data_IF_450197163727
#
_entry.id   IF_450197163727
#
_cell.length_a   1.000
_cell.length_b   1.000
_cell.length_c   1.000
_cell.angle_alpha   90.00
_cell.angle_beta   90.00
_cell.angle_gamma   90.00
#
_symmetry.space_group_name_H-M   'P 1'
#
loop_
_entity.id
_entity.type
_entity.pdbx_description
1 polymer ?
#
# COMPACT_ATOMS: atom_id res chain seq x y z
N UNK A 1 6.80 14.65 26.29
CA UNK A 1 6.66 15.66 25.37
C UNK A 1 7.62 15.30 24.08
N UNK A 2 6.86 14.56 23.12
CA UNK A 2 7.91 13.85 22.22
C UNK A 2 7.99 15.17 21.26
N UNK A 3 9.54 15.25 21.18
CA UNK A 3 10.13 15.85 20.23
C UNK A 3 10.18 15.53 18.85
N UNK A 4 9.40 16.33 17.89
CA UNK A 4 10.02 15.93 16.43
C UNK A 4 11.37 15.92 16.25
N UNK A 5 12.17 15.57 16.99
CA UNK A 5 13.76 16.28 17.09
C UNK A 5 14.30 15.83 15.18
N UNK A 6 14.87 16.59 14.49
CA UNK A 6 15.21 16.19 13.22
C UNK A 6 13.89 16.93 11.68
N UNK A 7 12.90 17.15 12.58
CA UNK A 7 11.82 17.60 11.49
C UNK A 7 12.09 19.17 10.90
N UNK A 8 12.99 19.86 9.93
CA UNK A 8 12.59 21.19 9.51
C UNK A 8 11.87 21.05 8.08
N UNK A 9 11.62 22.11 8.91
CA UNK A 9 9.91 22.80 7.82
C UNK A 9 10.83 23.99 6.75
N UNK A 10 10.90 23.93 5.33
CA UNK A 10 11.26 24.77 4.94
C UNK A 10 9.94 25.83 4.30
N UNK A 11 10.51 27.50 4.51
CA UNK A 11 9.55 28.23 4.19
C UNK A 11 9.44 28.82 3.05
N UNK A 12 10.36 28.61 2.49
CA UNK A 12 10.96 29.33 1.22
C UNK A 12 10.59 27.92 -0.12
N UNK A 13 10.65 26.96 0.25
CA UNK A 13 10.18 26.05 -1.06
C UNK A 13 8.72 25.79 -1.30
N UNK A 14 8.83 25.60 -2.79
CA UNK A 14 7.60 25.70 -3.86
C UNK A 14 6.29 24.76 -3.01
N UNK A 15 6.65 23.67 -2.07
CA UNK A 15 5.87 22.65 -1.48
C UNK A 15 5.04 23.52 -0.36
N UNK A 16 3.99 23.73 -0.43
CA UNK A 16 3.24 23.84 1.00
C UNK A 16 3.76 23.74 2.27
N UNK A 17 3.85 23.95 3.37
CA UNK A 17 4.38 23.70 4.78
C UNK A 17 3.34 22.64 5.10
N UNK A 18 2.12 22.39 5.33
CA UNK A 18 1.33 21.50 5.78
C UNK A 18 1.57 20.03 4.99
N UNK A 19 1.93 20.23 3.77
CA UNK A 19 2.69 19.09 3.04
C UNK A 19 4.03 18.39 3.26
N UNK A 20 4.81 19.36 3.65
CA UNK A 20 6.33 19.26 4.30
C UNK A 20 5.85 18.55 5.27
N UNK A 21 4.86 19.09 6.67
CA UNK A 21 4.32 18.95 8.08
C UNK A 21 4.02 17.46 7.76
N UNK A 22 2.86 16.73 6.59
CA UNK A 22 2.42 15.89 7.05
C UNK A 22 3.54 14.77 6.48
N UNK A 23 4.31 14.85 5.33
CA UNK A 23 5.26 14.42 4.85
C UNK A 23 6.35 13.66 6.21
N UNK A 24 6.89 14.77 7.04
CA UNK A 24 7.65 14.34 7.78
C UNK A 24 7.11 13.51 9.14
N UNK A 25 5.90 14.10 9.48
CA UNK A 25 5.08 13.00 10.65
C UNK A 25 5.11 11.34 9.84
N UNK A 26 4.32 11.61 8.62
CA UNK A 26 4.50 9.97 8.27
C UNK A 26 6.12 9.85 8.25
N UNK A 27 6.75 9.89 7.93
CA UNK A 27 7.86 9.46 7.47
C UNK A 27 8.33 9.15 8.86
N UNK A 28 7.83 9.82 10.09
CA UNK A 28 8.40 9.64 11.73
C UNK A 28 7.53 7.77 11.73
N UNK A 29 6.32 8.13 11.62
CA UNK A 29 5.80 6.89 11.38
C UNK A 29 5.82 6.31 10.67
N UNK A 30 6.38 6.12 9.59
CA UNK A 30 6.38 4.49 8.73
C UNK A 30 7.75 4.34 8.80
N UNK A 31 8.98 4.94 9.90
CA UNK A 31 10.41 4.88 10.36
C UNK A 31 10.10 4.21 11.73
N UNK A 32 8.95 4.17 12.25
CA UNK A 32 8.89 3.31 13.52
C UNK A 32 9.35 4.59 14.80
N UNK A 33 9.94 5.76 14.13
CA UNK A 33 10.13 6.87 15.48
C UNK A 33 8.95 7.17 16.24
N UNK A 34 7.88 7.24 15.67
CA UNK A 34 6.63 7.26 16.24
C UNK A 34 5.33 5.86 15.89
N UNK A 35 5.57 5.05 17.36
CA UNK A 35 4.81 3.63 17.35
C UNK A 35 3.63 4.02 17.51
N UNK A 36 3.04 3.46 16.93
CA UNK A 36 1.42 3.05 17.12
C UNK A 36 0.95 3.26 19.02
N UNK A 37 0.01 3.98 18.81
CA UNK A 37 -0.30 4.41 20.38
C UNK A 37 0.17 5.80 20.49
N UNK A 38 1.13 6.15 19.90
CA UNK A 38 1.83 7.54 20.34
C UNK A 38 0.75 8.77 20.32
N UNK A 39 0.76 9.31 21.11
CA UNK A 39 0.29 10.73 21.43
C UNK A 39 0.90 11.83 20.25
N UNK A 40 0.28 12.27 19.73
CA UNK A 40 1.00 13.70 18.57
C UNK A 40 1.13 14.66 19.63
N UNK A 41 1.52 15.48 19.37
CA UNK A 41 1.91 17.18 19.52
C UNK A 41 0.17 17.42 19.34
N UNK A 42 -0.32 18.21 19.89
CA UNK A 42 -1.78 19.16 19.83
C UNK A 42 -0.76 20.30 18.82
N UNK A 43 -1.91 20.54 17.76
CA UNK A 43 -1.96 21.68 16.87
C UNK A 43 -1.36 23.27 17.41
N UNK A 44 -1.05 23.35 18.40
CA UNK A 44 -0.89 24.60 19.07
C UNK A 44 0.38 24.45 19.19
N UNK A 45 1.38 23.12 19.89
CA UNK A 45 2.51 22.55 20.15
C UNK A 45 3.04 22.78 18.92
N UNK A 46 2.01 22.07 17.67
CA UNK A 46 3.00 21.99 16.20
C UNK A 46 3.40 23.55 16.31
N UNK A 47 1.99 24.56 16.45
CA UNK A 47 2.27 25.59 15.54
C UNK A 47 3.69 26.50 16.84
N UNK A 48 3.98 26.38 18.23
CA UNK A 48 4.89 26.59 18.45
C UNK A 48 6.25 26.00 18.24
N UNK A 49 6.33 24.72 17.79
CA UNK A 49 7.89 24.07 17.57
C UNK A 49 8.43 24.38 15.86
N UNK A 50 7.34 24.37 15.17
CA UNK A 50 7.49 24.89 13.69
C UNK A 50 7.08 26.56 13.25
N UNK A 51 6.92 27.35 13.92
CA UNK A 51 6.52 28.55 13.75
C UNK A 51 5.56 28.55 12.98
N UNK A 52 4.50 27.69 12.59
CA UNK A 52 3.39 27.41 11.76
C UNK A 52 1.88 28.02 11.96
N UNK A 53 1.19 28.23 11.36
CA UNK A 53 -0.16 28.77 11.65
C UNK A 53 -1.08 27.62 12.15
N UNK A 54 -2.10 27.73 13.05
CA UNK A 54 -3.24 26.49 13.34
C UNK A 54 -3.82 25.63 12.34
N UNK A 55 -4.26 26.80 11.03
CA UNK A 55 -4.68 25.80 9.70
C UNK A 55 -3.97 25.03 9.25
N UNK A 56 -2.72 25.07 9.15
CA UNK A 56 -1.75 24.27 8.40
C UNK A 56 -1.11 23.40 9.14
N UNK A 57 -1.22 23.36 10.82
CA UNK A 57 -1.17 22.08 11.81
C UNK A 57 -2.17 21.16 11.30
N UNK A 58 -3.53 21.79 11.20
CA UNK A 58 -5.26 21.01 10.96
C UNK A 58 -4.88 20.49 10.08
N UNK A 59 -4.20 21.26 8.92
CA UNK A 59 -4.65 20.88 7.65
C UNK A 59 -4.09 19.19 7.53
N UNK A 60 -2.42 19.15 8.48
CA UNK A 60 -1.66 18.54 7.89
C UNK A 60 -1.99 17.12 8.75
N UNK A 61 -3.16 17.19 9.94
CA UNK A 61 -3.65 16.25 10.20
C UNK A 61 -4.42 15.99 10.17
N UNK A 62 -5.45 16.23 9.32
CA UNK A 62 -6.32 15.94 8.56
C UNK A 62 -6.25 15.04 7.78
N UNK A 63 -5.12 15.12 6.90
CA UNK A 63 -4.73 14.83 5.83
C UNK A 63 -4.21 13.35 6.12
N UNK A 64 -3.20 13.25 7.34
CA UNK A 64 -3.06 12.21 7.90
C UNK A 64 -3.95 11.08 8.24
N UNK A 65 -5.19 11.73 8.87
CA UNK A 65 -6.63 11.03 9.88
C UNK A 65 -7.03 10.48 8.33
N UNK A 66 -7.78 11.19 7.31
CA UNK A 66 -8.03 10.94 6.06
C UNK A 66 -6.98 9.49 4.95
N UNK A 67 -5.74 9.60 5.95
CA UNK A 67 -5.01 8.58 4.88
C UNK A 67 -4.58 7.47 6.54
N UNK A 68 -5.39 7.56 7.41
CA UNK A 68 -5.79 6.35 8.19
C UNK A 68 -4.17 6.57 9.36
N UNK A 69 -3.35 6.86 8.95
CA UNK A 69 -2.20 7.20 9.84
C UNK A 69 -2.19 7.44 11.25
N UNK A 70 -3.29 8.54 11.59
CA UNK A 70 -3.34 9.15 12.61
C UNK A 70 -4.92 9.46 13.11
N UNK A 71 -5.45 8.98 14.23
CA UNK A 71 -6.72 9.14 14.87
C UNK A 71 -6.88 10.25 15.94
N UNK A 72 -8.14 11.22 15.64
CA UNK A 72 -8.36 11.99 16.53
C UNK A 72 -9.51 11.89 17.76
N UNK A 73 -9.32 11.31 19.18
CA UNK A 73 -9.98 10.57 20.33
C UNK A 73 -10.22 12.01 20.63
N UNK A 74 -11.83 11.92 21.07
CA UNK A 74 -12.35 13.13 21.24
C UNK A 74 -11.81 13.03 22.84
N UNK A 75 -11.20 14.69 23.11
CA UNK A 75 -10.82 14.86 25.54
C UNK A 75 -9.82 14.26 25.36
N UNK A 76 -9.11 13.60 24.56
CA UNK A 76 -7.33 12.85 24.31
C UNK A 76 -6.16 13.27 24.37
N UNK A 77 -6.67 14.00 22.55
CA UNK A 77 -5.63 14.34 21.59
C UNK A 77 -5.51 13.52 20.62
N UNK A 78 -4.73 13.87 19.47
CA UNK A 78 -4.38 13.06 17.92
C UNK A 78 -3.31 11.88 18.66
N UNK A 79 -3.47 10.76 18.28
CA UNK A 79 -2.42 9.56 18.09
C UNK A 79 -2.51 9.32 16.99
N UNK A 80 -1.01 8.09 16.97
CA UNK A 80 -0.34 7.07 15.95
C UNK A 80 -1.88 6.57 15.58
N UNK A 81 -2.34 5.88 14.96
CA UNK A 81 -3.23 4.91 14.58
C UNK A 81 -2.61 3.71 15.06
N UNK A 82 -3.21 2.86 16.05
CA UNK A 82 -2.83 1.08 16.26
C UNK A 82 -3.16 0.62 14.67
N UNK A 83 -2.11 -0.02 14.09
CA UNK A 83 -2.86 -0.65 12.96
C UNK A 83 -3.58 -2.04 13.35
N UNK A 84 -4.43 -1.92 12.54
CA UNK A 84 -5.54 -3.19 12.45
C UNK A 84 -5.15 -3.58 10.91
N UNK A 85 -4.26 -4.57 11.27
CA UNK A 85 -3.66 -5.23 10.09
C UNK A 85 -4.79 -5.60 8.85
N UNK A 86 -6.17 -5.67 9.42
CA UNK A 86 -6.83 -6.59 8.94
C UNK A 86 -8.16 -5.40 7.84
N UNK A 87 -7.28 -5.51 6.98
CA UNK A 87 -8.23 -4.90 5.58
C UNK A 87 -7.94 -3.79 4.73
N UNK A 88 -6.51 -3.46 5.46
CA UNK A 88 -6.07 -1.72 4.69
C UNK A 88 -5.10 -2.08 3.56
N UNK A 89 -4.95 -3.07 3.22
CA UNK A 89 -4.09 -2.74 2.12
C UNK A 89 -5.19 -2.87 0.64
N UNK A 90 -6.66 -2.97 0.86
CA UNK A 90 -7.33 -2.84 0.06
C UNK A 90 -7.95 -1.87 -0.31
N UNK A 91 -8.10 -0.60 1.26
CA UNK A 91 -8.16 0.76 0.88
C UNK A 91 -7.06 1.80 0.29
N UNK A 92 -5.95 1.41 0.52
CA UNK A 92 -4.88 2.66 -0.32
C UNK A 92 -4.07 2.13 -1.11
N UNK A 93 -3.49 2.56 -1.84
CA UNK A 93 -2.46 2.07 -2.95
C UNK A 93 -0.86 2.40 -2.33
N UNK A 94 -0.89 2.09 -0.94
CA UNK A 94 0.46 2.04 -0.06
C UNK A 94 1.43 0.47 -0.52
N UNK A 95 3.06 0.66 -1.00
CA UNK A 95 3.41 -0.35 -1.17
C UNK A 95 3.33 -1.43 0.43
N UNK A 96 3.30 -2.79 0.01
CA UNK A 96 3.21 -3.32 1.14
C UNK A 96 4.52 -3.03 2.11
N UNK A 97 5.78 -2.90 1.59
CA UNK A 97 6.84 -2.44 2.72
C UNK A 97 6.77 -1.25 3.42
N UNK A 98 5.93 0.48 2.42
CA UNK A 98 5.29 1.16 3.38
C UNK A 98 4.24 0.81 4.42
N UNK A 99 3.64 -0.17 3.76
CA UNK A 99 2.46 -0.55 5.05
C UNK A 99 2.89 -1.52 5.91
N UNK A 100 3.96 -2.13 5.98
CA UNK A 100 4.50 -3.11 6.99
C UNK A 100 5.68 -1.93 7.57
N UNK A 101 5.99 -0.91 7.20
CA UNK A 101 6.79 -0.55 7.51
C UNK A 101 6.24 0.77 8.73
N UNK A 102 4.57 1.00 8.59
CA UNK A 102 4.06 1.66 9.38
C UNK A 102 3.16 0.96 10.42
N UNK A 103 3.31 -0.40 10.11
CA UNK A 103 3.16 -1.21 11.19
C UNK A 103 4.53 -1.52 12.41
N UNK A 104 5.55 -1.32 11.61
CA UNK A 104 6.83 -1.50 12.38
C UNK A 104 6.96 -3.27 12.77
N UNK A 105 6.49 -3.52 11.30
CA UNK A 105 6.38 -5.29 11.23
C UNK A 105 7.39 -5.76 10.23
N UNK A 106 8.40 -6.59 11.17
CA UNK A 106 9.15 -7.15 10.31
C UNK A 106 8.79 -8.01 9.05
N UNK A 107 8.96 -7.81 7.75
CA UNK A 107 8.31 -8.20 6.67
C UNK A 107 9.49 -8.43 5.46
N UNK A 108 9.00 -9.32 4.76
CA UNK A 108 10.29 -10.27 3.52
C UNK A 108 9.04 -10.39 2.65
N UNK A 109 9.81 -10.01 1.33
CA UNK A 109 8.85 -10.68 -0.56
C UNK A 109 10.04 -11.83 -0.73
N UNK A 110 9.27 -12.52 -1.74
CA UNK A 110 10.04 -13.68 -1.82
C UNK A 110 9.36 -13.29 -3.65
N UNK A 111 10.34 -14.00 -4.60
CA UNK A 111 10.01 -13.84 -6.00
C UNK A 111 9.86 -15.22 -6.10
N UNK A 112 8.75 -16.02 -6.58
CA UNK A 112 8.17 -17.21 -7.11
C UNK A 112 8.33 -17.44 -8.36
N UNK A 113 7.71 -16.63 -8.82
CA UNK A 113 8.14 -16.16 -10.91
C UNK A 113 8.35 -14.88 -11.39
N UNK A 114 9.13 -15.00 -12.22
CA UNK A 114 9.34 -13.73 -12.50
C UNK A 114 9.29 -14.05 -14.21
N UNK A 115 8.32 -14.05 -15.27
CA UNK A 115 8.61 -14.23 -16.50
C UNK A 115 7.54 -13.47 -17.44
N UNK A 116 7.86 -13.27 -18.65
CA UNK A 116 7.17 -12.93 -19.82
C UNK A 116 6.28 -13.85 -20.62
N UNK A 117 5.14 -13.18 -20.19
CA UNK A 117 3.62 -14.51 -21.15
C UNK A 117 2.97 -13.67 -22.12
N UNK A 118 2.74 -14.33 -22.82
CA UNK A 118 2.40 -14.16 -24.00
C UNK A 118 0.73 -14.17 -24.09
N UNK A 119 0.22 -14.18 -25.35
CA UNK A 119 -1.57 -14.07 -25.34
C UNK A 119 -2.31 -14.85 -24.55
N UNK A 120 -3.29 -14.03 -23.68
CA UNK A 120 -4.13 -14.95 -22.99
C UNK A 120 -5.37 -14.38 -23.09
N UNK A 121 -6.58 -14.58 -23.91
CA UNK A 121 -7.82 -14.05 -24.26
C UNK A 121 -8.55 -13.33 -22.81
N UNK A 122 -8.67 -14.11 -21.80
CA UNK A 122 -9.19 -13.08 -21.21
C UNK A 122 -8.26 -12.11 -20.63
N UNK A 123 -7.52 -12.48 -19.56
CA UNK A 123 -5.83 -11.69 -18.92
C UNK A 123 -5.91 -10.12 -20.58
N UNK A 124 -5.39 -10.66 -21.64
CA UNK A 124 -5.38 -9.58 -22.41
C UNK A 124 -6.88 -8.77 -22.53
N UNK A 125 -7.43 -8.96 -22.32
CA UNK A 125 -9.20 -8.27 -22.66
C UNK A 125 -9.22 -7.66 -21.65
N UNK A 126 -8.89 -7.82 -19.99
CA UNK A 126 -9.19 -6.85 -18.63
C UNK A 126 -7.73 -5.91 -18.99
N UNK A 127 -6.60 -6.31 -20.09
CA UNK A 127 -5.79 -5.09 -19.99
C UNK A 127 -5.48 -4.44 -21.00
N UNK A 128 -7.20 -4.84 -21.75
CA UNK A 128 -6.84 -4.33 -23.53
C UNK A 128 -5.94 -3.96 -24.36
N UNK A 129 -4.84 -5.23 -24.62
CA UNK A 129 -3.94 -5.34 -24.87
C UNK A 129 -4.45 -6.45 -26.21
N UNK A 130 -3.08 -6.11 -26.82
CA UNK A 130 -3.81 -6.77 -28.28
C UNK A 130 -2.87 -8.37 -28.14
N UNK A 131 -2.89 -8.82 -30.14
CA UNK A 131 -2.69 -10.31 -29.83
C UNK A 131 -1.10 -10.66 -29.75
N UNK A 132 -0.59 -9.47 -30.30
CA UNK A 132 0.93 -9.42 -29.94
C UNK A 132 1.70 -9.08 -29.10
N UNK A 133 1.01 -8.06 -28.25
CA UNK A 133 1.44 -7.52 -26.84
C UNK A 133 1.89 -8.90 -25.95
N UNK A 134 2.68 -8.47 -25.23
CA UNK A 134 3.34 -9.47 -23.62
C UNK A 134 2.74 -8.79 -22.54
N UNK A 135 3.06 -9.72 -21.72
CA UNK A 135 2.78 -9.15 -20.16
C UNK A 135 3.51 -9.92 -19.29
N UNK A 136 4.81 -9.40 -18.16
CA UNK A 136 5.38 -9.35 -17.21
C UNK A 136 4.22 -9.93 -16.11
N UNK A 137 4.35 -11.35 -15.61
CA UNK A 137 3.83 -11.93 -14.91
C UNK A 137 4.61 -12.33 -13.35
N UNK A 138 4.85 -11.14 -12.54
CA UNK A 138 5.81 -11.79 -11.00
C UNK A 138 4.14 -12.20 -10.27
N UNK A 139 5.22 -13.23 -10.04
CA UNK A 139 4.41 -13.75 -8.56
C UNK A 139 5.42 -13.90 -7.46
N UNK A 140 4.87 -13.34 -6.22
CA UNK A 140 5.32 -12.76 -5.17
C UNK A 140 4.83 -13.60 -4.30
N UNK A 141 5.72 -14.04 -2.96
CA UNK A 141 5.41 -14.72 -1.69
C UNK A 141 5.20 -13.43 -0.39
N UNK A 142 4.76 -12.84 0.27
CA UNK A 142 5.04 -11.73 0.80
C UNK A 142 4.54 -12.72 2.69
N UNK A 143 5.75 -12.71 3.57
CA UNK A 143 5.59 -12.71 4.81
C UNK A 143 5.81 -11.69 5.71
N UNK A 144 5.19 -11.85 7.03
CA UNK A 144 5.02 -10.81 7.93
C UNK A 144 5.27 -11.59 9.15
N UNK A 145 6.32 -11.05 9.84
CA UNK A 145 6.70 -11.80 11.24
C UNK A 145 7.19 -13.31 10.76
N UNK A 146 7.60 -13.68 9.65
CA UNK A 146 8.23 -14.99 9.33
C UNK A 146 6.81 -15.71 8.87
N UNK A 147 5.49 -15.40 9.08
CA UNK A 147 4.58 -16.39 8.77
C UNK A 147 4.09 -16.20 7.32
N UNK A 148 3.84 -16.88 5.78
CA UNK A 148 3.12 -16.26 4.65
C UNK A 148 1.62 -15.06 5.63
N UNK A 149 2.10 -14.25 4.06
CA UNK A 149 0.98 -13.26 4.72
C UNK A 149 0.06 -13.23 3.35
N UNK A 150 0.57 -12.96 2.11
CA UNK A 150 -0.25 -12.78 0.95
C UNK A 150 0.29 -13.02 -0.28
N UNK A 151 -0.01 -14.13 -0.96
CA UNK A 151 0.80 -14.42 -2.49
C UNK A 151 -0.05 -13.29 -3.48
N UNK A 152 1.24 -12.82 -3.88
CA UNK A 152 0.72 -11.63 -4.86
C UNK A 152 0.87 -12.43 -6.55
N UNK A 153 0.06 -12.15 -7.25
CA UNK A 153 0.35 -12.29 -9.03
C UNK A 153 -0.05 -11.18 -9.68
N UNK A 154 1.11 -10.38 -10.04
CA UNK A 154 0.74 -8.96 -11.08
C UNK A 154 1.16 -9.38 -12.41
N UNK A 155 0.03 -8.84 -13.30
CA UNK A 155 0.15 -9.09 -14.94
C UNK A 155 0.33 -7.79 -15.39
N UNK A 156 1.78 -7.04 -15.84
CA UNK A 156 2.25 -5.58 -16.22
C UNK A 156 2.11 -6.00 -17.69
N UNK A 157 1.60 -4.40 -18.37
CA UNK A 157 2.01 -4.72 -19.97
C UNK A 157 3.10 -4.24 -20.20
N UNK A 158 4.02 -5.28 -21.60
CA UNK A 158 5.26 -4.69 -22.00
C UNK A 158 5.38 -3.04 -22.40
N UNK A 159 4.40 -3.00 -22.95
CA UNK A 159 4.47 -1.78 -23.77
C UNK A 159 4.21 -0.17 -23.03
N UNK A 160 3.52 -0.42 -21.22
CA UNK A 160 3.69 0.47 -20.66
C UNK A 160 4.87 0.91 -20.17
N UNK A 161 6.00 -0.66 -19.52
CA UNK A 161 6.88 -0.59 -18.61
C UNK A 161 7.96 -1.85 -19.23
N UNK A 162 8.24 -1.25 -20.69
CA UNK A 162 9.57 -1.66 -21.02
C UNK A 162 10.46 -2.56 -20.17
N UNK A 163 11.35 -3.48 -20.13
CA UNK A 163 12.60 -3.37 -19.67
C UNK A 163 12.06 -3.51 -17.69
N UNK A 164 10.77 -3.98 -17.75
CA UNK A 164 10.42 -3.83 -16.47
C UNK A 164 11.10 -5.25 -15.22
N UNK A 165 10.94 -6.05 -16.10
CA UNK A 165 12.20 -7.39 -15.65
C UNK A 165 13.76 -7.11 -15.34
N UNK A 166 14.01 -5.83 -15.20
CA UNK A 166 15.31 -5.72 -14.57
C UNK A 166 15.53 -5.16 -13.72
N UNK A 167 14.42 -4.99 -12.35
CA UNK A 167 14.03 -4.94 -11.54
C UNK A 167 13.93 -6.30 -10.43
N UNK A 168 14.83 -5.96 -9.12
CA UNK A 168 14.68 -6.82 -8.29
C UNK A 168 13.15 -6.52 -7.35
N UNK A 169 12.00 -7.14 -7.27
CA UNK A 169 10.95 -7.26 -6.95
C UNK A 169 10.73 -7.40 -5.68
N UNK A 170 12.06 -8.70 -5.00
CA UNK A 170 12.09 -8.75 -3.67
C UNK A 170 12.62 -7.87 -3.17
N UNK A 171 13.52 -6.52 -4.12
CA UNK A 171 13.71 -5.21 -2.65
C UNK A 171 12.79 -3.94 -3.20
N UNK A 172 12.19 -4.41 -4.27
CA UNK A 172 11.59 -2.84 -4.69
C UNK A 172 9.87 -3.03 -5.03
N UNK A 173 9.38 -2.03 -4.34
CA UNK A 173 7.82 -2.37 -4.56
C UNK A 173 7.84 -2.26 -6.37
N UNK A 174 6.64 -2.78 -6.99
CA UNK A 174 6.17 -2.79 -7.62
C UNK A 174 5.75 -0.86 -8.93
N UNK A 175 4.86 -0.71 -7.51
CA UNK A 175 4.16 0.38 -8.05
C UNK A 175 5.10 1.42 -7.44
N UNK A 176 6.05 1.89 -6.62
CA UNK A 176 6.95 2.33 -6.23
C UNK A 176 7.93 2.77 -8.03
N UNK A 177 8.50 1.44 -8.94
CA UNK A 177 9.02 1.32 -10.03
C UNK A 177 8.16 2.02 -11.03
N UNK A 178 6.56 1.63 -10.71
CA UNK A 178 6.12 2.23 -11.75
C UNK A 178 6.19 4.11 -11.81
N UNK A 179 5.73 4.60 -10.53
CA UNK A 179 6.29 6.02 -10.11
C UNK A 179 7.28 6.50 -10.77
N UNK A 180 8.69 5.76 -9.81
CA UNK A 180 9.55 6.49 -9.94
C UNK A 180 11.05 6.62 -11.31
N UNK A 181 10.39 5.49 -11.97
CA UNK A 181 11.13 4.87 -12.88
C UNK A 181 10.43 5.49 -14.62
N UNK A 182 8.67 4.90 -13.86
CA UNK A 182 8.29 5.01 -15.94
C UNK A 182 7.34 5.97 -15.56
N UNK A 183 7.20 7.10 -14.58
CA UNK A 183 6.65 8.10 -14.30
C UNK A 183 4.40 7.93 -14.29
N UNK A 184 4.67 6.46 -14.41
CA UNK A 184 3.18 6.44 -14.87
C UNK A 184 2.59 6.34 -12.79
N UNK A 185 1.53 7.03 -12.73
CA UNK A 185 1.07 7.06 -11.77
C UNK A 185 -0.58 6.25 -11.53
N UNK A 186 -0.60 5.42 -10.14
CA UNK A 186 -1.85 4.44 -10.32
C UNK A 186 -3.06 5.77 -9.22
N UNK A 187 -3.98 6.00 -10.47
CA UNK A 187 -5.05 6.91 -9.94
C UNK A 187 -6.02 5.84 -9.41
N UNK A 188 -6.22 4.88 -9.96
CA UNK A 188 -7.99 3.60 -10.01
C UNK A 188 -7.56 2.79 -9.80
N UNK A 189 -8.48 1.88 -8.67
CA UNK A 189 -8.33 0.47 -8.96
C UNK A 189 -9.89 -0.13 -9.25
N UNK A 190 -10.15 -1.05 -9.68
CA UNK A 190 -11.37 -1.82 -9.55
C UNK A 190 -10.95 -3.22 -8.90
N UNK A 191 -11.73 -3.60 -7.60
CA UNK A 191 -11.27 -4.62 -7.02
C UNK A 191 -12.48 -5.60 -7.13
N UNK A 192 -12.69 -6.60 -7.22
CA UNK A 192 -13.39 -7.78 -6.87
C UNK A 192 -12.97 -8.40 -5.76
N UNK A 193 -13.57 -9.31 -4.66
CA UNK A 193 -13.37 -9.81 -3.66
C UNK A 193 -14.14 -11.34 -3.52
N UNK A 194 -13.63 -12.07 -3.76
CA UNK A 194 -14.29 -13.70 -3.77
C UNK A 194 -14.04 -14.52 -2.51
N UNK A 195 -15.02 -15.24 -2.11
CA UNK A 195 -14.21 -16.53 -1.22
C UNK A 195 -13.63 -17.57 -2.30
N UNK A 196 -13.12 -18.22 -1.86
CA UNK A 196 -12.18 -19.49 -2.65
C UNK A 196 -12.04 -20.44 -1.67
N UNK A 197 -11.09 -21.93 -1.85
CA UNK A 197 -10.97 -22.98 -1.33
C UNK A 197 -9.45 -23.11 -1.55
N UNK A 198 -8.64 -23.16 -0.36
CA UNK A 198 -7.05 -23.82 -0.71
C UNK A 198 -6.68 -24.89 -2.06
N UNK A 199 -6.28 -24.93 -2.86
CA UNK A 199 -5.82 -25.73 -3.97
C UNK A 199 -4.58 -26.30 -3.07
N UNK A 200 -3.80 -27.35 -3.71
CA UNK A 200 -2.55 -27.70 -3.48
C UNK A 200 -1.52 -27.17 -2.94
N UNK A 201 -1.27 -26.09 -4.24
CA UNK A 201 -0.30 -25.43 -4.23
C UNK A 201 -0.12 -24.07 -3.04
N UNK A 202 -1.75 -23.17 -2.85
CA UNK A 202 -1.81 -22.31 -1.60
C UNK A 202 -1.98 -22.98 -0.38
N UNK A 203 -2.25 -24.54 -0.03
CA UNK A 203 -2.09 -25.49 1.14
C UNK A 203 -0.84 -25.57 2.05
N UNK A 204 0.42 -25.69 0.29
CA UNK A 204 1.37 -25.98 0.53
C UNK A 204 2.64 -24.63 1.17
N UNK A 205 1.91 -23.43 0.39
CA UNK A 205 2.78 -22.20 0.58
C UNK A 205 2.52 -21.38 1.90
N UNK A 206 0.92 -21.91 2.27
CA UNK A 206 0.73 -21.15 3.45
C UNK A 206 0.83 -21.85 4.81
N UNK A 207 0.89 -23.19 4.54
CA UNK A 207 1.21 -24.41 5.47
C UNK A 207 -0.20 -24.53 6.46
N UNK A 208 -1.54 -24.42 5.56
CA UNK A 208 -2.77 -25.16 5.58
C UNK A 208 -3.10 -25.87 5.16
N UNK A 209 -4.76 -26.50 5.45
CA UNK A 209 -4.72 -27.77 4.73
C UNK A 209 -5.90 -27.55 3.49
N UNK A 210 -5.75 -28.35 2.66
CA UNK A 210 -6.06 -28.42 1.20
C UNK A 210 -7.92 -28.17 1.78
N UNK A 211 -8.39 -27.43 1.11
CA UNK A 211 -10.18 -27.02 0.91
C UNK A 211 -9.97 -25.94 2.34
N UNK A 212 -9.20 -25.11 3.19
CA UNK A 212 -9.28 -24.00 3.61
C UNK A 212 -9.82 -23.01 3.08
N UNK A 213 -10.38 -22.24 3.81
CA UNK A 213 -10.62 -20.80 3.11
C UNK A 213 -9.98 -19.96 2.69
N UNK A 214 -9.81 -19.55 1.22
CA UNK A 214 -9.07 -18.34 1.16
C UNK A 214 -9.79 -16.83 0.81
N UNK A 215 -9.77 -15.78 0.92
CA UNK A 215 -9.99 -15.17 0.44
C UNK A 215 -9.06 -14.58 -0.97
N UNK A 216 -9.56 -13.91 -1.53
CA UNK A 216 -9.12 -13.87 -3.47
C UNK A 216 -9.58 -12.27 -3.69
N UNK A 217 -8.96 -12.01 -4.35
CA UNK A 217 -8.40 -10.46 -4.62
C UNK A 217 -8.16 -10.37 -6.16
N UNK A 218 -8.74 -9.70 -6.93
CA UNK A 218 -8.63 -9.28 -8.17
C UNK A 218 -8.84 -8.08 -8.32
N UNK A 219 -7.67 -7.47 -8.54
CA UNK A 219 -7.54 -5.65 -8.79
C UNK A 219 -7.11 -5.12 -10.47
N UNK A 220 -7.75 -4.42 -10.93
CA UNK A 220 -7.45 -4.26 -12.32
C UNK A 220 -7.15 -2.45 -11.72
N UNK A 221 -5.60 -2.14 -11.86
CA UNK A 221 -5.31 -0.93 -11.77
C UNK A 221 -5.46 0.30 -12.91
N UNK A 222 -5.26 1.12 -12.80
CA UNK A 222 -5.24 2.05 -13.82
C UNK A 222 -4.60 3.83 -13.59
N UNK A 223 -4.42 4.11 -14.87
CA UNK A 223 -3.41 5.06 -14.56
C UNK A 223 -4.11 6.50 -14.69
N UNK A 224 -3.74 7.69 -14.97
CA UNK A 224 -4.71 9.10 -15.42
C UNK A 224 -5.20 8.89 -16.82
N UNK A 225 -5.13 8.23 -17.40
CA UNK A 225 -5.84 8.23 -18.52
C UNK A 225 -6.69 6.56 -18.39
N UNK A 226 -7.20 6.56 -17.32
CA UNK A 226 -8.13 5.02 -17.72
C UNK A 226 -7.09 3.95 -18.30
N UNK A 227 -6.21 4.11 -18.35
CA UNK A 227 -5.38 2.44 -19.23
C UNK A 227 -5.09 1.54 -18.29
N UNK A 228 -5.31 0.68 -18.59
CA UNK A 228 -4.96 -0.35 -17.44
C UNK A 228 -3.99 -0.76 -17.31
N UNK A 229 -3.01 -0.53 -16.44
CA UNK A 229 -1.21 -0.62 -16.26
C UNK A 229 -0.82 -1.59 -15.17
N UNK A 230 -2.09 -2.61 -14.44
CA UNK A 230 -1.32 -4.28 -13.70
C UNK A 230 -3.11 -4.35 -13.66
N UNK A 231 -2.83 -6.12 -14.02
CA UNK A 231 -4.30 -6.73 -12.85
C UNK A 231 -3.32 -7.69 -11.88
N UNK A 232 -3.83 -7.38 -10.39
CA UNK A 232 -3.15 -8.05 -9.71
C UNK A 232 -4.12 -9.26 -8.97
N UNK A 233 -3.95 -10.85 -9.12
CA UNK A 233 -4.61 -11.15 -7.91
C UNK A 233 -3.62 -11.30 -6.94
N UNK A 234 -4.47 -11.69 -5.58
CA UNK A 234 -4.13 -11.90 -4.45
C UNK A 234 -4.86 -13.07 -3.40
N UNK A 235 -3.93 -13.58 -2.84
CA UNK A 235 -4.49 -14.47 -1.88
C UNK A 235 -4.34 -14.55 -0.77
N UNK A 236 -4.87 -14.41 0.15
CA UNK A 236 -5.18 -14.44 1.27
C UNK A 236 -5.74 -15.29 2.70
N UNK A 237 -5.05 -15.97 3.66
CA UNK A 237 -5.97 -17.00 4.76
C UNK A 237 -6.88 -16.15 4.97
N UNK A 238 -8.31 -17.41 4.65
CA UNK A 238 -9.98 -16.56 4.69
C UNK A 238 -9.92 -16.58 6.24
N UNK A 239 -9.25 -17.64 7.35
CA UNK A 239 -9.67 -17.64 8.11
C UNK A 239 -9.01 -16.24 9.11
N UNK A 240 -7.67 -15.91 8.42
CA UNK A 240 -7.03 -14.94 9.81
C UNK A 240 -7.37 -13.48 9.16
N UNK A 241 -7.48 -13.24 7.72
CA UNK A 241 -7.60 -12.00 7.70
C UNK A 241 -9.31 -11.87 7.45
N UNK A 242 -9.06 -10.00 7.68
CA UNK A 242 -10.21 -9.48 7.59
C UNK A 242 -10.45 -8.25 6.82
N UNK A 243 -11.78 -7.85 6.36
CA UNK A 243 -11.92 -6.75 5.55
C UNK A 243 -12.91 -5.98 5.99
N UNK A 244 -12.69 -5.04 6.28
CA UNK A 244 -13.37 -3.59 6.60
C UNK A 244 -13.74 -2.52 6.08
N UNK A 245 -15.13 -2.38 5.68
CA UNK A 245 -15.53 -1.14 4.95
C UNK A 245 -16.03 0.11 5.31
N UNK A 246 -15.98 1.10 5.76
CA UNK A 246 -16.72 2.17 5.91
C UNK A 246 -17.60 2.90 4.46
N UNK A 247 -18.80 3.04 4.99
CA UNK A 247 -20.05 3.38 4.03
C UNK A 247 -20.68 5.14 4.36
N UNK A 248 -20.01 5.53 3.81
CA UNK A 248 -20.85 7.29 4.68
C UNK A 248 -21.99 7.41 2.95
N UNK A 249 -23.41 7.24 3.51
CA UNK A 249 -24.51 7.86 3.23
C UNK A 249 -23.92 9.19 2.88
N UNK A 250 -24.24 10.18 1.67
CA UNK A 250 -23.89 11.36 1.21
C UNK A 250 -25.95 11.41 1.76
#
# INVERSE_FOLDING_TARGET
MIELNGIQLDKTSAVPLYEQLRKALLEAITSGKLLAGTKLPTEEELCAQFGISRPVARQAYNMLIEEGFVERMRGRGTFVRSPDTRGRFLNKQLSFAAEMGVLNLEHRTEVLRAEWVSYTPELFARLKLERGDRCYHLVRMRYVSGKPFVLVENYVPESVFPGIDAYDFAQRSLYDVFETVYHERVIKSRRVLMAQTANAEFANLFGVHRGSPVLYVENTVMDQNDRPIDLSKEYLDGVTQKFEFEVVNQ
#
